data_IF_138935491521
#
_entry.id   IF_138935491521
#
_cell.length_a   1.000
_cell.length_b   1.000
_cell.length_c   1.000
_cell.angle_alpha   90.00
_cell.angle_beta   90.00
_cell.angle_gamma   90.00
#
_symmetry.space_group_name_H-M   'P 1'
#
loop_
_entity.id
_entity.type
_entity.pdbx_description
1 polymer ?
#
# COMPACT_ATOMS: atom_id res chain seq x y z
N UNK A 1 11.20 7.70 -5.74
CA UNK A 1 10.11 7.53 -6.40
C UNK A 1 9.42 8.45 -5.63
N UNK A 2 8.35 9.27 -6.56
CA UNK A 2 7.95 10.89 -6.30
C UNK A 2 6.91 10.34 -5.17
N UNK A 3 6.29 9.14 -5.62
CA UNK A 3 5.07 8.77 -4.61
C UNK A 3 4.97 8.67 -2.77
N UNK A 4 6.19 8.06 -3.08
CA UNK A 4 6.90 8.17 -1.58
C UNK A 4 7.13 9.16 -0.76
N UNK A 5 7.59 10.49 -1.47
CA UNK A 5 7.27 11.94 -0.47
C UNK A 5 5.93 11.97 -0.50
N UNK A 6 5.03 11.54 -1.23
CA UNK A 6 3.77 11.83 -1.17
C UNK A 6 2.81 10.80 -0.06
N UNK A 7 3.40 10.22 0.89
CA UNK A 7 2.92 9.26 2.11
C UNK A 7 2.55 7.98 1.24
N UNK A 8 3.30 7.28 -0.04
CA UNK A 8 3.12 5.82 0.04
C UNK A 8 4.56 5.44 -0.14
N UNK A 9 4.34 4.52 1.26
CA UNK A 9 5.46 3.79 1.33
C UNK A 9 5.67 2.36 0.85
N UNK A 10 4.55 1.96 0.98
CA UNK A 10 4.37 0.63 0.31
C UNK A 10 3.68 0.57 -1.25
N UNK A 11 4.04 0.88 -2.49
CA UNK A 11 3.24 1.00 -3.80
C UNK A 11 2.84 -0.45 -4.64
N UNK A 12 1.60 -0.39 -5.03
CA UNK A 12 1.48 -1.47 -5.49
C UNK A 12 0.62 -1.21 -7.14
N UNK A 13 -0.80 -2.28 -7.41
CA UNK A 13 -1.63 -1.57 -7.78
C UNK A 13 -2.33 -0.54 -7.63
N UNK A 14 -2.47 0.32 -8.71
CA UNK A 14 -2.88 1.54 -8.94
C UNK A 14 -4.46 1.46 -7.36
N UNK A 15 -5.29 0.74 -8.25
CA UNK A 15 -7.03 0.81 -7.35
C UNK A 15 -6.64 0.66 -6.18
N UNK A 16 -5.73 -0.21 -5.42
CA UNK A 16 -5.83 -1.17 -4.55
C UNK A 16 -4.25 -0.47 -3.12
N UNK A 17 -3.39 0.79 -3.69
CA UNK A 17 -2.52 1.26 -2.87
C UNK A 17 -3.29 2.89 -3.07
N UNK A 18 -3.00 3.40 -1.11
CA UNK A 18 -3.22 4.55 -0.73
C UNK A 18 -2.12 5.11 0.07
N UNK A 19 -2.21 6.04 0.75
CA UNK A 19 -0.83 6.68 1.56
C UNK A 19 -1.44 6.32 2.87
N UNK A 20 -0.39 6.45 3.68
CA UNK A 20 -0.61 5.95 4.59
C UNK A 20 -0.21 6.89 6.13
N UNK A 21 -0.71 7.15 7.11
CA UNK A 21 -0.72 8.31 8.13
C UNK A 21 0.72 7.85 8.87
N UNK A 22 1.24 8.68 9.60
CA UNK A 22 2.59 8.78 10.09
C UNK A 22 2.15 8.12 11.52
N UNK A 23 2.88 6.72 11.53
CA UNK A 23 2.88 5.72 13.12
C UNK A 23 1.97 4.55 12.22
N UNK A 24 1.88 4.58 11.30
CA UNK A 24 1.08 2.95 10.56
C UNK A 24 2.21 2.60 10.08
N UNK A 25 1.39 1.32 9.69
CA UNK A 25 2.45 -0.03 9.10
C UNK A 25 2.77 0.70 7.13
N UNK A 26 3.64 1.17 7.08
CA UNK A 26 4.11 1.30 5.76
C UNK A 26 3.54 0.28 4.55
N UNK A 27 2.98 -0.70 4.67
CA UNK A 27 1.87 -1.89 4.05
C UNK A 27 0.66 -1.44 4.32
N UNK A 28 0.43 -0.41 5.49
CA UNK A 28 -1.37 -0.27 5.90
C UNK A 28 -2.28 0.57 4.56
N UNK A 29 -1.37 0.86 3.27
CA UNK A 29 -1.77 1.69 2.46
C UNK A 29 -2.49 0.25 1.74
N UNK A 30 -1.80 -0.87 1.53
CA UNK A 30 -2.70 -1.86 0.71
C UNK A 30 -3.68 -2.77 1.25
N UNK A 31 -4.30 -2.75 -0.15
CA UNK A 31 -5.58 -3.32 -0.35
C UNK A 31 -6.61 -2.50 0.30
N UNK A 32 -6.42 -1.25 0.08
CA UNK A 32 -7.31 -0.11 0.40
C UNK A 32 -8.89 -0.66 -0.31
N UNK A 33 -9.77 -1.22 0.36
CA UNK A 33 -10.72 -1.31 0.11
C UNK A 33 -11.46 -2.62 -0.17
N UNK A 34 -10.59 -3.34 0.15
CA UNK A 34 -10.26 -4.96 -0.55
C UNK A 34 -9.81 -5.71 0.79
N UNK A 35 -10.24 -7.05 1.36
CA UNK A 35 -9.59 -7.94 1.94
C UNK A 35 -8.71 -7.92 1.47
N UNK A 36 -7.66 -8.29 2.39
CA UNK A 36 -6.36 -8.97 2.91
C UNK A 36 -5.56 -9.67 1.74
N UNK A 37 -5.67 -10.00 1.10
CA UNK A 37 -5.36 -11.23 -0.11
C UNK A 37 -3.88 -11.15 -0.40
N UNK A 38 -2.64 -12.00 -0.03
CA UNK A 38 -1.41 -11.73 -0.40
C UNK A 38 -1.67 -11.65 -2.24
N UNK A 39 -0.88 -11.04 -2.20
CA UNK A 39 -0.41 -11.66 -4.14
C UNK A 39 0.12 -12.10 -4.05
N UNK A 40 -0.20 -13.08 -5.17
CA UNK A 40 -0.17 -14.60 -5.58
C UNK A 40 1.37 -14.37 -6.15
N UNK A 41 2.68 -13.64 -5.64
CA UNK A 41 4.16 -13.18 -5.95
C UNK A 41 4.95 -13.91 -4.60
N UNK A 42 3.88 -14.54 -3.45
CA UNK A 42 4.49 -14.79 -2.56
C UNK A 42 3.93 -16.53 -2.71
N UNK A 43 4.48 -17.28 -3.29
CA UNK A 43 3.69 -18.55 -3.05
C UNK A 43 5.39 -19.36 -2.96
#
# INVERSE_FOLDING_TARGET
>A
NPLKDRGYPSIGCWPCTKPVAEGEDKRAGRWAGQAKTECGLHI
#
